data_IF_446773913341
#
_entry.id   IF_446773913341
#
_cell.length_a   1.000
_cell.length_b   1.000
_cell.length_c   1.000
_cell.angle_alpha   90.00
_cell.angle_beta   90.00
_cell.angle_gamma   90.00
#
_symmetry.space_group_name_H-M   'P 1'
#
loop_
_entity.id
_entity.type
_entity.pdbx_description
1 polymer ?
#
# COMPACT_ATOMS: atom_id res chain seq x y z
N UNK A 1 -24.63 -2.48 2.05
CA UNK A 1 -23.60 -3.45 2.91
C UNK A 1 -22.25 -3.77 1.99
N UNK A 2 -20.83 -3.10 1.57
CA UNK A 2 -20.23 -3.24 0.70
C UNK A 2 -19.05 -3.75 1.79
N UNK A 3 -18.36 -4.79 1.96
CA UNK A 3 -17.48 -5.68 2.73
C UNK A 3 -16.32 -4.87 1.78
N UNK A 4 -15.75 -3.60 2.68
CA UNK A 4 -14.99 -3.08 2.42
C UNK A 4 -13.83 -3.60 2.72
N UNK A 5 -13.22 -4.75 2.28
CA UNK A 5 -12.31 -5.56 2.65
C UNK A 5 -10.77 -4.85 2.22
N UNK A 6 -10.54 -3.72 3.54
CA UNK A 6 -9.02 -3.36 3.43
C UNK A 6 -7.99 -4.52 3.02
N UNK A 7 -7.50 -3.69 1.40
CA UNK A 7 -6.63 -4.40 1.03
C UNK A 7 -5.34 -5.20 1.52
N UNK A 8 -5.20 -6.41 1.72
CA UNK A 8 -3.70 -6.96 1.84
C UNK A 8 -2.66 -6.79 1.31
N UNK A 9 -1.51 -6.06 2.06
CA UNK A 9 -0.45 -5.56 1.64
C UNK A 9 0.65 -6.34 1.54
N UNK A 10 1.50 -7.17 0.84
CA UNK A 10 2.32 -8.24 1.36
C UNK A 10 4.17 -6.70 1.24
N UNK A 11 4.51 -7.09 2.83
CA UNK A 11 5.91 -6.78 3.33
C UNK A 11 6.85 -7.76 3.14
N UNK A 12 7.23 -8.60 2.20
CA UNK A 12 8.11 -9.28 2.41
C UNK A 12 7.66 -10.82 2.97
N UNK A 13 8.52 -11.20 3.93
CA UNK A 13 7.56 -12.29 4.51
C UNK A 13 6.26 -11.65 5.96
N UNK A 14 5.64 -10.48 5.46
CA UNK A 14 4.48 -10.20 6.36
C UNK A 14 3.41 -9.79 5.60
N UNK A 15 2.37 -10.01 5.94
CA UNK A 15 1.06 -9.55 5.11
C UNK A 15 0.44 -8.50 6.35
N UNK A 16 -0.01 -7.50 5.61
CA UNK A 16 -0.26 -6.42 6.96
C UNK A 16 -1.94 -6.19 5.93
N UNK A 17 -2.63 -6.46 7.27
CA UNK A 17 -4.50 -5.86 6.90
C UNK A 17 -4.40 -4.83 7.84
N UNK A 18 -4.79 -3.23 7.42
CA UNK A 18 -5.52 -2.55 8.17
C UNK A 18 -6.71 -2.74 9.03
N UNK A 19 -6.77 -2.10 10.42
CA UNK A 19 -8.18 -1.76 10.97
C UNK A 19 -8.91 -1.18 10.04
N UNK A 20 -10.57 -1.60 10.56
CA UNK A 20 -11.44 -1.07 10.16
C UNK A 20 -11.82 0.21 10.64
N UNK A 21 -11.41 1.20 9.99
CA UNK A 21 -12.03 2.73 10.40
C UNK A 21 -13.59 2.87 11.42
N UNK A 22 -14.04 2.29 11.09
CA UNK A 22 -16.05 2.56 11.46
C UNK A 22 -16.17 1.80 12.85
N UNK A 23 -15.01 1.18 14.00
CA UNK A 23 -15.32 0.83 14.91
C UNK A 23 -14.77 1.52 16.32
N UNK A 24 -15.49 2.17 17.14
CA UNK A 24 -15.33 3.01 18.44
C UNK A 24 -14.10 2.20 19.18
N UNK A 25 -14.05 1.35 19.11
CA UNK A 25 -12.83 0.09 19.64
C UNK A 25 -11.61 0.05 18.86
N UNK A 26 -10.10 0.58 18.83
CA UNK A 26 -9.15 -0.30 18.23
C UNK A 26 -9.43 -1.69 18.34
N UNK A 27 -9.40 -1.91 16.96
CA UNK A 27 -9.47 -3.28 16.81
C UNK A 27 -7.82 -2.81 15.58
N UNK A 28 -6.80 -2.95 16.12
CA UNK A 28 -5.79 -2.63 15.67
C UNK A 28 -5.69 -3.47 14.27
N UNK A 29 -5.08 -2.94 13.02
CA UNK A 29 -4.04 -3.76 11.76
C UNK A 29 -3.86 -4.85 12.25
N UNK A 30 -4.13 -5.44 11.56
CA UNK A 30 -3.40 -7.21 11.72
C UNK A 30 -2.37 -7.57 11.19
N UNK A 31 -0.85 -7.18 11.30
CA UNK A 31 0.42 -7.99 10.55
C UNK A 31 0.16 -9.73 10.81
N UNK A 32 0.54 -10.63 9.55
CA UNK A 32 0.89 -11.74 10.02
C UNK A 32 2.02 -12.44 9.25
N UNK A 33 2.94 -13.24 9.97
CA UNK A 33 4.07 -13.73 9.37
C UNK A 33 4.01 -15.19 9.35
N UNK A 34 3.48 -16.26 8.40
CA UNK A 34 3.80 -17.51 8.17
C UNK A 34 2.64 -18.01 8.89
N UNK A 35 1.03 -16.79 8.72
CA UNK A 35 0.01 -17.02 9.04
C UNK A 35 0.02 -17.35 10.74
N UNK A 36 0.73 -16.33 11.25
CA UNK A 36 0.89 -16.01 12.85
C UNK A 36 0.62 -14.77 13.02
N UNK A 37 -0.22 -14.42 14.23
CA UNK A 37 -0.43 -12.85 13.86
C UNK A 37 0.66 -11.92 14.80
N UNK A 38 0.83 -10.55 14.09
CA UNK A 38 2.17 -9.90 15.21
C UNK A 38 1.63 -8.74 15.18
N UNK A 39 1.33 -8.25 16.56
CA UNK A 39 1.23 -7.41 16.74
C UNK A 39 1.51 -5.77 16.69
N UNK A 40 0.49 -4.97 16.58
CA UNK A 40 1.19 -3.73 15.93
C UNK A 40 0.50 -2.30 16.95
N UNK A 41 0.60 -2.59 17.95
CA UNK A 41 -0.44 -1.57 18.65
C UNK A 41 -0.24 0.21 18.20
N UNK A 42 0.95 0.23 18.16
CA UNK A 42 1.59 1.11 18.49
C UNK A 42 2.09 2.09 17.04
N UNK A 43 2.31 1.07 16.18
CA UNK A 43 2.93 1.22 15.18
C UNK A 43 2.49 1.52 13.98
N UNK A 44 1.08 0.94 14.01
CA UNK A 44 0.20 0.83 13.06
C UNK A 44 0.11 2.26 12.04
N UNK A 45 -0.01 3.43 12.66
CA UNK A 45 0.00 4.69 12.14
C UNK A 45 0.92 5.01 11.50
N UNK A 46 2.29 4.79 11.88
CA UNK A 46 3.26 4.63 11.24
C UNK A 46 3.74 3.70 10.02
N UNK A 47 3.39 2.56 10.30
CA UNK A 47 3.38 1.50 9.02
C UNK A 47 2.92 1.97 7.65
N UNK A 48 1.23 2.39 8.23
CA UNK A 48 0.24 2.45 6.96
C UNK A 48 0.65 4.35 6.44
N UNK A 49 1.06 4.99 7.18
CA UNK A 49 1.99 6.82 6.79
C UNK A 49 3.40 6.08 5.81
N UNK A 50 3.77 5.16 6.29
CA UNK A 50 4.78 4.49 5.20
C UNK A 50 4.60 3.61 3.84
N UNK A 51 3.21 3.39 4.02
CA UNK A 51 2.80 2.62 2.84
C UNK A 51 2.08 3.56 1.85
N UNK A 52 1.82 4.21 2.14
CA UNK A 52 1.10 5.67 1.69
C UNK A 52 1.98 6.19 1.06
N UNK A 53 3.19 6.40 1.44
CA UNK A 53 4.04 7.59 0.57
C UNK A 53 4.79 6.16 0.00
N UNK A 54 5.03 5.06 0.35
CA UNK A 54 5.46 4.33 -0.67
C UNK A 54 4.55 3.77 -2.22
N UNK A 55 3.14 3.56 -1.87
CA UNK A 55 2.33 3.75 -2.74
C UNK A 55 2.28 5.24 -4.06
N UNK A 56 2.49 6.54 -3.27
CA UNK A 56 2.68 7.50 -3.89
C UNK A 56 3.52 7.98 -4.67
N UNK A 57 5.20 7.52 -3.97
CA UNK A 57 6.38 7.05 -4.74
C UNK A 57 6.78 6.46 -6.16
N UNK A 58 5.56 5.15 -5.92
CA UNK A 58 5.58 3.89 -7.03
C UNK A 58 4.50 4.53 -8.05
N UNK A 59 3.39 5.33 -7.86
CA UNK A 59 2.82 5.81 -8.73
C UNK A 59 3.48 6.92 -9.54
N UNK A 60 3.75 8.26 -8.49
CA UNK A 60 4.61 9.06 -9.62
C UNK A 60 5.97 8.55 -10.34
N UNK A 61 6.48 7.69 -10.01
CA UNK A 61 7.35 6.83 -10.74
C UNK A 61 7.21 6.49 -11.99
N UNK A 62 6.09 5.12 -12.24
CA UNK A 62 5.31 4.93 -12.98
C UNK A 62 4.53 5.77 -13.92
N UNK A 63 4.23 6.69 -13.73
CA UNK A 63 3.40 7.98 -14.51
C UNK A 63 5.01 8.59 -15.25
N UNK A 64 6.09 8.74 -14.34
CA UNK A 64 7.20 9.64 -14.89
C UNK A 64 7.50 8.69 -16.21
N UNK A 65 7.59 8.06 -15.29
CA UNK A 65 8.61 6.98 -16.29
C UNK A 65 7.98 6.57 -17.80
N UNK A 66 6.77 6.56 -17.63
CA UNK A 66 5.90 6.22 -18.80
C UNK A 66 5.62 7.38 -19.86
N UNK A 67 6.06 8.80 -19.14
CA UNK A 67 5.98 10.13 -19.98
C UNK A 67 7.32 9.99 -20.87
N UNK A 68 8.47 9.43 -19.95
CA UNK A 68 9.61 9.60 -20.80
C UNK A 68 9.73 8.40 -21.67
N UNK A 69 9.16 7.12 -21.45
CA UNK A 69 9.02 6.40 -22.67
C UNK A 69 8.31 6.66 -23.49
N UNK A 70 7.19 7.66 -23.77
CA UNK A 70 6.14 7.42 -24.80
C UNK A 70 7.33 9.31 -25.75
N UNK A 71 7.69 10.12 -24.68
CA UNK A 71 8.36 11.07 -25.48
C UNK A 71 9.89 10.41 -25.89
N UNK A 72 10.69 9.37 -25.93
CA UNK A 72 11.07 8.87 -26.40
C UNK A 72 10.68 7.76 -27.65
N UNK A 73 9.38 7.51 -27.31
CA UNK A 73 8.96 6.50 -28.76
C UNK A 73 8.04 7.70 -29.86
N UNK A 74 8.33 9.10 -29.80
CA UNK A 74 8.02 9.79 -30.93
C UNK A 74 8.18 9.51 -32.07
N UNK A 75 7.65 8.90 -32.76
CA UNK A 75 8.16 8.84 -34.63
C UNK A 75 8.93 9.65 -35.14
N UNK A 76 9.96 9.80 -35.67
CA UNK A 76 10.65 10.80 -36.30
C UNK A 76 10.12 10.66 -37.37
N UNK A 77 9.65 12.01 -37.66
CA UNK A 77 8.80 12.79 -38.37
C UNK A 77 9.37 12.96 -39.88
N UNK A 78 8.78 12.11 -40.91
CA UNK A 78 9.69 12.03 -42.48
C UNK A 78 9.19 13.64 -42.86
#
# INVERSE_FOLDING_TARGET
MTEEHGELTALGPYTYRPGKDHCPSPRDGTSTRAGHPVPLPVTEPVLQRFLDVMAELESGLAERWGRTQGSLTCPRAK
#
